data_IF_100899669724
#
_entry.id   IF_100899669724
#
_cell.length_a   1.000
_cell.length_b   1.000
_cell.length_c   1.000
_cell.angle_alpha   90.00
_cell.angle_beta   90.00
_cell.angle_gamma   90.00
#
_symmetry.space_group_name_H-M   'P 1'
#
loop_
_entity.id
_entity.type
_entity.pdbx_description
1 polymer ?
#
# COMPACT_ATOMS: atom_id res chain seq x y z
N UNK A 1 0.55 8.23 16.90
CA UNK A 1 1.48 8.37 15.45
C UNK A 1 1.68 9.53 15.33
N UNK A 2 3.31 10.22 14.75
CA UNK A 2 3.18 11.48 14.33
C UNK A 2 3.70 10.66 12.84
N UNK A 3 3.49 11.62 12.00
CA UNK A 3 3.59 12.00 10.76
C UNK A 3 3.28 13.51 10.44
N UNK A 4 4.58 14.25 10.28
CA UNK A 4 4.50 15.64 9.39
C UNK A 4 3.69 15.18 8.45
N UNK A 5 2.97 16.10 8.01
CA UNK A 5 2.13 16.48 6.92
C UNK A 5 0.73 16.77 7.15
N UNK A 6 0.57 18.00 6.70
CA UNK A 6 -0.67 18.35 6.40
C UNK A 6 -1.74 19.47 7.83
N UNK A 7 -2.33 20.41 6.90
CA UNK A 7 -2.93 20.97 8.31
C UNK A 7 -4.34 20.99 9.09
N UNK A 8 -4.80 19.81 8.49
CA UNK A 8 -6.10 19.82 8.38
C UNK A 8 -6.96 18.62 9.20
N UNK A 9 -5.76 17.29 9.15
CA UNK A 9 -5.87 15.79 9.58
C UNK A 9 -5.60 15.59 10.75
N UNK A 10 -5.89 15.71 12.19
CA UNK A 10 -5.16 15.20 13.17
C UNK A 10 -5.61 14.08 13.58
N UNK A 11 -6.51 12.97 13.14
CA UNK A 11 -6.98 11.60 13.03
C UNK A 11 -7.61 11.32 11.82
N UNK A 12 -6.76 9.50 11.37
CA UNK A 12 -7.52 8.64 10.40
C UNK A 12 -7.92 7.35 11.42
N UNK A 13 -9.07 7.18 11.12
CA UNK A 13 -9.76 5.86 11.67
C UNK A 13 -9.92 5.22 10.36
N UNK A 14 -9.53 3.90 10.96
CA UNK A 14 -9.67 2.91 10.11
C UNK A 14 -10.54 1.38 11.16
N UNK A 15 -11.62 1.12 11.37
CA UNK A 15 -12.49 0.41 11.62
C UNK A 15 -12.17 0.41 13.15
N UNK A 16 -11.75 -0.38 13.85
CA UNK A 16 -11.48 -0.09 15.48
C UNK A 16 -9.70 0.34 15.33
N UNK A 17 -8.91 0.59 14.25
CA UNK A 17 -7.66 1.02 14.45
C UNK A 17 -8.05 2.68 14.58
N UNK A 18 -6.93 3.46 15.65
CA UNK A 18 -6.80 4.70 15.35
C UNK A 18 -5.98 5.24 14.91
N UNK A 19 -5.34 6.32 14.21
CA UNK A 19 -4.01 7.14 14.17
C UNK A 19 -4.11 8.68 14.29
N UNK A 20 -3.41 9.32 15.10
CA UNK A 20 -3.18 10.11 15.51
C UNK A 20 -2.01 10.66 14.89
N UNK A 21 -2.28 12.04 14.44
CA UNK A 21 -0.59 12.64 13.92
C UNK A 21 -0.54 14.34 15.07
N UNK A 22 0.39 14.18 15.08
CA UNK A 22 0.67 15.36 16.06
C UNK A 22 2.17 16.03 15.15
N UNK A 23 2.56 17.37 15.13
CA UNK A 23 3.79 17.73 15.25
C UNK A 23 4.74 18.56 16.59
N UNK A 24 4.24 17.81 17.51
CA UNK A 24 5.53 17.58 18.48
C UNK A 24 4.48 16.70 19.97
N UNK A 25 5.70 16.27 20.66
CA UNK A 25 5.34 15.14 21.39
C UNK A 25 4.04 15.59 22.47
N UNK A 26 4.18 16.82 23.08
CA UNK A 26 3.32 17.79 23.88
C UNK A 26 2.04 17.31 23.60
N UNK A 27 1.65 17.87 22.13
CA UNK A 27 0.67 17.55 20.92
C UNK A 27 0.20 16.42 21.00
N UNK A 28 1.01 15.44 20.95
CA UNK A 28 0.60 13.62 20.62
C UNK A 28 0.05 13.36 22.25
N UNK A 29 0.65 13.49 23.22
CA UNK A 29 0.45 13.13 24.21
C UNK A 29 -1.02 13.90 24.49
N UNK A 30 -1.34 15.44 24.60
CA UNK A 30 -2.65 15.85 24.88
C UNK A 30 -3.92 15.02 23.65
N UNK A 31 -3.51 14.45 22.63
CA UNK A 31 -4.51 14.03 21.87
C UNK A 31 -4.46 12.54 22.30
N UNK A 32 -3.46 12.17 23.07
CA UNK A 32 -3.71 10.57 23.54
C UNK A 32 -4.86 10.28 24.85
N UNK A 33 -4.34 11.10 25.79
CA UNK A 33 -5.15 11.59 26.39
C UNK A 33 -6.72 12.27 26.70
N UNK A 34 -6.83 12.55 25.30
CA UNK A 34 -8.72 13.19 25.11
C UNK A 34 -8.79 11.56 24.20
N UNK A 35 -8.28 10.87 24.01
CA UNK A 35 -8.68 9.91 23.21
C UNK A 35 -9.37 8.82 24.21
N UNK A 36 -8.19 8.60 25.34
CA UNK A 36 -8.34 7.97 26.49
C UNK A 36 -9.93 8.18 27.31
N UNK A 37 -9.82 9.28 27.36
CA UNK A 37 -11.10 10.14 28.35
C UNK A 37 -12.46 9.75 27.31
N UNK A 38 -12.28 10.11 26.77
CA UNK A 38 -13.89 9.65 25.49
C UNK A 38 -13.86 8.65 25.06
N UNK A 39 -12.79 7.45 24.93
CA UNK A 39 -12.98 5.82 25.03
C UNK A 39 -13.73 5.81 26.22
N UNK A 40 -13.19 5.49 28.10
CA UNK A 40 -13.95 5.54 29.04
C UNK A 40 -14.69 5.88 29.17
N UNK A 41 -15.30 7.11 28.85
CA UNK A 41 -16.97 7.51 28.74
C UNK A 41 -17.99 6.47 27.86
N UNK A 42 -17.38 6.31 26.68
CA UNK A 42 -17.97 4.81 25.72
C UNK A 42 -17.86 3.67 26.68
N UNK A 43 -17.37 3.30 27.86
CA UNK A 43 -16.77 2.13 28.24
C UNK A 43 -16.21 1.14 27.21
N UNK A 44 -14.58 2.23 26.54
CA UNK A 44 -13.84 1.48 25.92
C UNK A 44 -12.88 1.31 26.37
N UNK A 45 -12.12 0.37 26.53
CA UNK A 45 -10.77 0.79 27.30
C UNK A 45 -9.34 0.76 26.50
N UNK A 46 -8.78 1.78 26.19
CA UNK A 46 -7.58 1.92 25.58
C UNK A 46 -6.34 1.26 26.22
N UNK A 47 -6.23 0.51 25.15
CA UNK A 47 -4.80 -0.62 25.01
C UNK A 47 -3.60 0.07 24.99
N UNK A 48 -3.14 0.34 26.10
CA UNK A 48 -1.41 1.14 26.03
C UNK A 48 -0.17 0.03 25.01
N UNK A 49 -0.66 -1.09 25.46
CA UNK A 49 0.43 -2.28 24.88
C UNK A 49 0.32 -2.36 23.47
N UNK A 50 -0.91 -2.43 22.84
CA UNK A 50 -1.10 -1.89 21.32
C UNK A 50 -1.01 -0.78 20.31
N UNK A 51 -0.55 0.35 21.10
CA UNK A 51 -0.40 1.61 20.87
C UNK A 51 1.23 1.68 20.58
N UNK A 52 1.23 2.54 19.41
CA UNK A 52 2.99 2.37 19.14
C UNK A 52 3.02 3.75 18.87
N UNK A 53 3.97 4.13 18.77
CA UNK A 53 4.32 5.83 18.29
C UNK A 53 5.72 5.28 17.55
N UNK A 54 5.52 6.29 16.60
CA UNK A 54 6.18 6.78 15.24
C UNK A 54 6.78 7.97 14.99
N UNK A 55 7.84 8.04 15.04
CA UNK A 55 7.72 9.54 14.56
C UNK A 55 9.72 9.70 13.43
N UNK A 56 9.51 11.02 12.73
CA UNK A 56 10.52 11.26 11.65
C UNK A 56 11.46 11.76 12.13
N UNK A 57 11.96 11.59 13.60
CA UNK A 57 13.17 11.75 14.57
C UNK A 57 12.93 11.50 15.79
N UNK A 58 14.37 11.64 16.64
CA UNK A 58 14.55 11.28 17.67
C UNK A 58 13.03 11.52 19.16
N UNK A 59 12.54 10.18 19.55
CA UNK A 59 11.77 10.05 20.51
C UNK A 59 12.61 9.72 21.62
N UNK A 60 12.37 10.16 22.51
CA UNK A 60 13.38 9.65 23.74
C UNK A 60 12.41 9.21 24.28
N UNK A 61 11.36 9.09 25.06
CA UNK A 61 9.92 7.81 25.33
C UNK A 61 8.80 8.88 26.08
N UNK A 62 7.46 7.98 25.35
CA UNK A 62 6.38 8.51 25.34
C UNK A 62 5.76 7.88 26.43
N UNK A 63 5.07 8.39 27.88
CA UNK A 63 4.82 7.18 28.73
C UNK A 63 3.55 8.44 28.75
N UNK A 64 2.02 7.12 29.23
CA UNK A 64 1.33 7.32 29.94
C UNK A 64 0.56 6.77 30.91
N UNK A 65 0.35 7.22 31.98
CA UNK A 65 -0.06 6.36 33.41
C UNK A 65 1.46 5.57 33.84
N UNK A 66 2.15 6.07 33.58
CA UNK A 66 3.65 5.27 34.22
C UNK A 66 4.24 4.24 33.38
N UNK A 67 2.83 4.08 32.17
CA UNK A 67 4.15 2.93 31.05
C UNK A 67 4.59 3.28 29.32
N UNK A 68 5.38 3.17 29.51
CA UNK A 68 6.47 3.65 28.14
C UNK A 68 5.57 2.68 26.95
N UNK A 69 5.14 3.66 26.00
CA UNK A 69 4.95 3.20 25.07
C UNK A 69 6.00 2.52 24.06
N UNK A 70 5.80 2.07 23.45
CA UNK A 70 6.62 1.32 22.15
C UNK A 70 6.76 2.11 20.93
N UNK A 71 8.06 2.44 20.77
CA UNK A 71 8.33 3.49 19.49
C UNK A 71 8.96 2.44 18.69
N UNK A 72 8.31 2.37 17.18
CA UNK A 72 8.13 1.82 15.95
C UNK A 72 9.23 2.64 14.78
N UNK A 73 9.68 1.99 14.00
CA UNK A 73 9.60 2.42 12.92
C UNK A 73 8.52 2.12 11.49
N UNK A 74 8.23 1.29 11.52
CA UNK A 74 7.30 1.05 10.72
C UNK A 74 6.08 0.53 11.69
N UNK A 75 5.06 0.62 11.13
CA UNK A 75 3.56 -0.30 10.81
C UNK A 75 2.60 -0.37 9.69
N UNK A 76 1.70 -1.17 9.82
CA UNK A 76 0.67 -1.50 9.40
C UNK A 76 -0.06 -0.63 9.49
N UNK A 77 -0.98 0.41 8.38
CA UNK A 77 -2.61 0.67 8.62
C UNK A 77 -3.32 0.24 7.26
N UNK A 78 -4.67 -0.66 7.61
CA UNK A 78 -5.33 -0.74 6.68
C UNK A 78 -4.83 -1.86 5.59
N UNK A 79 -3.52 -2.43 5.92
CA UNK A 79 -2.75 -3.65 4.74
C UNK A 79 -1.61 -2.82 4.07
N UNK A 80 -1.13 -1.99 4.63
CA UNK A 80 -0.43 -0.60 4.21
C UNK A 80 0.93 -0.88 5.08
N UNK A 81 1.68 -1.16 4.41
CA UNK A 81 3.32 -0.39 5.65
C UNK A 81 3.77 0.66 5.54
N UNK A 82 3.36 1.35 6.27
CA UNK A 82 4.01 3.06 6.29
C UNK A 82 5.43 3.29 7.71
N UNK A 83 6.10 3.50 7.06
CA UNK A 83 7.80 3.76 7.49
C UNK A 83 8.21 4.99 8.17
N UNK A 84 8.34 5.39 8.96
CA UNK A 84 9.10 7.05 9.19
C UNK A 84 9.71 7.72 8.36
N UNK A 85 11.01 7.06 7.15
CA UNK A 85 11.25 7.64 6.38
C UNK A 85 10.73 7.77 4.98
N UNK A 86 8.76 7.13 4.66
CA UNK A 86 8.36 7.15 3.76
C UNK A 86 8.54 6.74 3.03
N UNK A 87 9.85 5.46 2.86
CA UNK A 87 10.08 4.83 1.50
C UNK A 87 9.05 3.69 1.44
N UNK A 88 8.28 3.64 0.31
CA UNK A 88 7.80 2.62 0.01
C UNK A 88 8.20 1.29 -0.84
N UNK A 89 8.90 1.58 -1.28
CA UNK A 89 9.87 0.59 -1.83
C UNK A 89 9.49 -0.95 -1.68
N UNK A 90 9.60 -1.29 0.00
CA UNK A 90 8.90 -2.49 0.37
C UNK A 90 7.60 -2.74 0.13
N UNK A 91 7.00 -1.58 0.31
CA UNK A 91 5.51 -2.13 0.03
C UNK A 91 4.83 -2.36 -1.32
N UNK A 92 5.54 -1.54 -2.51
CA UNK A 92 5.78 -1.58 -3.94
C UNK A 92 5.98 -3.36 -3.56
N UNK A 93 7.27 -3.84 -3.41
CA UNK A 93 8.23 -4.95 -3.69
C UNK A 93 6.90 -6.49 -3.36
N UNK A 94 6.39 -5.81 -2.07
CA UNK A 94 5.64 -6.91 -1.87
C UNK A 94 4.60 -7.03 -2.41
N UNK A 95 3.89 -5.50 -2.44
CA UNK A 95 2.56 -6.06 -3.92
C UNK A 95 2.70 -6.33 -5.33
N UNK A 96 3.47 -6.49 -5.98
CA UNK A 96 4.48 -6.45 -6.71
C UNK A 96 4.22 -8.76 -6.84
N UNK A 97 4.60 -8.86 -5.81
CA UNK A 97 4.68 -10.52 -5.13
C UNK A 97 3.73 -10.82 -5.51
N UNK A 98 2.57 -10.25 -4.75
CA UNK A 98 1.22 -10.92 -4.86
C UNK A 98 1.00 -11.09 -5.83
N UNK A 99 0.86 -9.65 -6.62
CA UNK A 99 0.26 -9.59 -8.09
C UNK A 99 1.34 -11.18 -8.96
N UNK A 100 2.07 -11.30 -8.70
CA UNK A 100 2.91 -12.52 -9.15
C UNK A 100 2.51 -13.86 -8.77
N UNK A 101 1.50 -13.81 -7.56
CA UNK A 101 0.95 -15.10 -7.08
C UNK A 101 -0.35 -15.24 -7.77
N UNK A 102 -1.16 -14.15 -7.80
CA UNK A 102 -2.33 -13.81 -8.48
C UNK A 102 -2.39 -14.08 -9.70
N UNK A 103 -1.33 -13.16 -10.57
CA UNK A 103 -1.04 -14.02 -12.31
C UNK A 103 -1.00 -15.44 -12.35
N UNK A 104 0.00 -16.03 -11.30
CA UNK A 104 0.35 -17.54 -11.30
C UNK A 104 -1.52 -18.54 -11.51
N UNK A 105 -1.96 -18.05 -10.27
CA UNK A 105 -3.41 -18.58 -9.65
C UNK A 105 -4.44 -18.84 -11.08
N UNK A 106 -4.16 -17.71 -11.71
CA UNK A 106 -4.75 -17.51 -12.84
C UNK A 106 -4.05 -18.13 -14.37
N UNK A 107 -3.13 -19.10 -14.33
CA UNK A 107 -2.91 -19.74 -15.11
C UNK A 107 -3.50 -20.46 -15.98
N UNK A 108 -4.85 -21.19 -15.47
CA UNK A 108 -5.29 -22.45 -16.01
C UNK A 108 -6.32 -21.66 -16.74
N UNK A 109 -6.77 -20.55 -16.22
CA UNK A 109 -8.17 -20.00 -16.65
C UNK A 109 -7.22 -19.19 -18.00
N UNK A 110 -6.15 -18.36 -17.66
CA UNK A 110 -5.65 -17.69 -18.85
C UNK A 110 -5.20 -19.04 -20.25
N UNK A 111 -4.84 -20.26 -19.64
CA UNK A 111 -4.62 -20.86 -20.89
C UNK A 111 -6.38 -21.49 -21.75
N UNK A 112 -6.66 -21.55 -20.98
CA UNK A 112 -8.37 -21.60 -21.53
C UNK A 112 -8.23 -21.04 -23.27
N UNK A 113 -8.89 -21.63 -23.99
CA UNK A 113 -9.21 -21.51 -25.62
C UNK A 113 -10.42 -20.81 -25.76
N UNK A 114 -11.28 -21.07 -24.57
CA UNK A 114 -12.36 -20.64 -24.59
C UNK A 114 -13.16 -19.54 -24.46
N UNK A 115 -11.93 -18.83 -23.43
CA UNK A 115 -12.48 -17.62 -23.24
C UNK A 115 -11.20 -16.55 -24.06
N UNK A 116 -11.96 -15.32 -24.49
CA UNK A 116 -11.00 -14.42 -25.46
C UNK A 116 -10.66 -13.40 -24.93
N UNK A 117 -9.82 -13.22 -25.34
CA UNK A 117 -8.39 -12.07 -25.19
C UNK A 117 -9.08 -11.31 -24.65
N UNK A 118 -10.37 -10.61 -24.66
CA UNK A 118 -10.43 -9.06 -24.40
C UNK A 118 -11.15 -9.27 -22.35
N UNK A 119 -11.96 -10.50 -22.36
CA UNK A 119 -12.04 -10.93 -21.09
C UNK A 119 -10.80 -11.59 -20.12
N UNK A 120 -10.21 -12.19 -20.47
CA UNK A 120 -8.72 -12.47 -20.34
C UNK A 120 -7.67 -11.22 -19.89
N UNK A 121 -8.13 -10.30 -20.43
CA UNK A 121 -7.21 -8.79 -19.71
C UNK A 121 -8.35 -8.12 -18.99
N UNK A 122 -9.95 -8.30 -18.87
CA UNK A 122 -9.96 -7.74 -17.68
C UNK A 122 -10.12 -8.20 -16.20
N UNK A 123 -10.10 -9.61 -16.52
CA UNK A 123 -9.79 -10.85 -15.61
C UNK A 123 -7.81 -10.62 -14.61
N UNK A 124 -7.29 -9.51 -15.33
CA UNK A 124 -5.92 -9.67 -15.62
C UNK A 124 -6.08 -8.20 -14.82
N UNK A 125 -6.64 -7.18 -15.04
CA UNK A 125 -6.91 -6.09 -14.46
C UNK A 125 -7.69 -5.73 -13.02
N UNK A 126 -8.87 -6.82 -13.02
CA UNK A 126 -9.47 -6.90 -11.53
C UNK A 126 -9.01 -7.74 -10.76
N UNK A 127 -8.06 -8.77 -11.15
CA UNK A 127 -7.95 -9.61 -9.79
C UNK A 127 -5.75 -9.77 -9.69
N UNK A 128 -5.18 -8.83 -10.68
CA UNK A 128 -4.02 -9.08 -10.51
C UNK A 128 -3.96 -7.52 -10.11
N UNK A 129 -4.02 -6.28 -10.97
CA UNK A 129 -3.76 -5.01 -10.93
C UNK A 129 -4.51 -4.54 -9.64
N UNK A 130 -5.58 -5.01 -9.29
CA UNK A 130 -6.49 -4.20 -8.03
C UNK A 130 -5.44 -4.86 -7.07
N UNK A 131 -5.00 -6.31 -6.79
CA UNK A 131 -3.71 -6.40 -5.91
C UNK A 131 -2.76 -6.15 -5.47
N UNK A 132 -2.16 -5.75 -6.61
CA UNK A 132 -1.00 -4.93 -6.93
C UNK A 132 -1.07 -3.15 -6.24
N UNK A 133 -2.24 -2.60 -6.42
CA UNK A 133 -2.78 -1.17 -6.95
C UNK A 133 -3.14 -1.14 -5.05
N UNK A 134 -3.52 -1.81 -4.41
CA UNK A 134 -3.93 -1.63 -3.56
C UNK A 134 -3.47 -0.95 -2.40
N UNK A 135 -4.09 0.17 -2.00
CA UNK A 135 -3.14 1.72 -0.96
C UNK A 135 -2.10 2.29 -1.74
N UNK A 136 -2.12 2.07 -3.00
CA UNK A 136 -1.10 3.01 -3.79
C UNK A 136 -1.42 4.42 -4.00
N UNK A 137 -2.73 4.89 -3.28
CA UNK A 137 -3.12 6.68 -2.96
C UNK A 137 -1.92 6.92 -1.46
N UNK A 138 -1.17 6.01 -0.56
CA UNK A 138 -0.47 6.04 -0.19
C UNK A 138 1.14 6.21 -0.67
N UNK A 139 1.48 6.36 -1.50
CA UNK A 139 2.93 5.42 -1.85
C UNK A 139 3.49 6.74 -2.62
N UNK A 140 4.80 6.93 -2.29
CA UNK A 140 5.83 8.34 -2.54
C UNK A 140 6.39 7.38 -3.56
N UNK A 141 6.17 7.74 -4.84
CA UNK A 141 6.80 6.89 -5.92
C UNK A 141 8.18 6.97 -6.67
N UNK A 142 9.35 6.31 -6.49
CA UNK A 142 10.53 7.06 -7.28
C UNK A 142 10.33 6.41 -8.64
N UNK A 143 11.27 7.75 -9.19
CA UNK A 143 11.46 6.44 -10.69
C UNK A 143 11.81 4.82 -10.80
N UNK A 144 12.80 4.46 -9.35
CA UNK A 144 13.38 3.06 -9.79
C UNK A 144 11.78 2.28 -9.50
N UNK A 145 11.05 2.95 -8.75
CA UNK A 145 9.44 1.97 -8.17
C UNK A 145 8.49 1.37 -9.74
N UNK A 146 8.57 2.95 -10.34
CA UNK A 146 7.64 2.95 -11.75
C UNK A 146 8.58 2.29 -12.63
N UNK A 147 9.52 2.08 -12.60
CA UNK A 147 10.08 1.17 -13.48
C UNK A 147 9.83 -0.42 -13.31
N UNK A 148 9.97 -0.54 -12.08
CA UNK A 148 9.25 -1.93 -11.63
C UNK A 148 7.83 -2.24 -11.60
N UNK A 149 7.15 -1.23 -11.79
CA UNK A 149 6.18 -1.60 -11.72
C UNK A 149 5.64 -1.44 -13.33
N UNK A 150 6.26 -0.69 -14.07
CA UNK A 150 6.07 -0.75 -15.52
C UNK A 150 6.69 -2.42 -15.80
N UNK A 151 7.43 -2.60 -15.51
CA UNK A 151 8.49 -4.06 -16.01
C UNK A 151 6.94 -5.45 -15.61
N UNK A 152 6.53 -5.17 -14.42
CA UNK A 152 5.59 -6.02 -13.31
C UNK A 152 4.51 -6.56 -14.72
N UNK A 153 4.02 -4.98 -15.23
CA UNK A 153 2.81 -4.66 -16.19
C UNK A 153 3.11 -5.45 -17.50
N UNK A 154 4.30 -5.23 -17.91
CA UNK A 154 4.57 -5.89 -19.31
C UNK A 154 4.89 -7.42 -18.75
N UNK A 155 4.97 -7.93 -17.79
CA UNK A 155 5.81 -9.99 -17.81
C UNK A 155 4.24 -10.05 -17.14
N UNK A 156 2.81 -9.32 -17.01
CA UNK A 156 1.53 -10.16 -16.82
C UNK A 156 1.58 -10.16 -18.51
N UNK A 157 1.72 -9.17 -18.97
CA UNK A 157 0.96 -9.34 -20.69
C UNK A 157 1.74 -10.03 -21.23
N UNK A 158 2.86 -10.23 -21.28
CA UNK A 158 3.70 -11.32 -22.18
C UNK A 158 3.05 -12.79 -21.88
N UNK A 159 2.85 -12.90 -20.42
CA UNK A 159 2.47 -14.45 -19.86
C UNK A 159 0.66 -14.39 -20.37
N UNK A 160 0.46 -13.90 -20.41
CA UNK A 160 -1.00 -13.62 -21.21
C UNK A 160 -1.19 -14.10 -22.24
N UNK A 161 -0.51 -13.22 -22.87
CA UNK A 161 0.05 -13.34 -24.49
C UNK A 161 0.99 -14.70 -24.93
N UNK A 162 1.53 -15.38 -23.42
CA UNK A 162 2.22 -16.59 -24.25
C UNK A 162 3.78 -16.39 -24.91
N UNK A 163 3.90 -15.05 -24.85
CA UNK A 163 5.49 -13.74 -25.42
C UNK A 163 6.12 -14.73 -24.68
N UNK A 164 7.78 -15.51 -24.79
CA UNK A 164 8.92 -15.72 -24.06
C UNK A 164 9.40 -14.71 -24.24
N UNK A 165 9.92 -14.04 -22.91
CA UNK A 165 10.93 -13.34 -22.55
C UNK A 165 12.60 -13.28 -23.84
N UNK A 166 13.03 -13.82 -24.22
CA UNK A 166 13.72 -14.17 -25.15
C UNK A 166 13.09 -13.86 -26.85
N UNK A 167 11.87 -13.98 -27.34
CA UNK A 167 11.35 -13.41 -28.58
C UNK A 167 11.77 -11.85 -28.98
N UNK A 168 11.84 -11.53 -29.90
CA UNK A 168 12.60 -10.30 -30.61
C UNK A 168 11.36 -9.20 -30.18
N UNK A 169 10.09 -9.66 -29.93
CA UNK A 169 8.69 -8.70 -29.84
C UNK A 169 8.97 -7.36 -28.58
N UNK A 170 8.78 -6.53 -29.67
CA UNK A 170 8.87 -5.18 -28.86
C UNK A 170 8.06 -4.98 -27.95
N UNK A 171 7.94 -4.29 -26.74
CA UNK A 171 7.14 -3.77 -25.70
C UNK A 171 5.82 -3.67 -25.94
N UNK A 172 6.04 -2.42 -27.24
CA UNK A 172 5.05 -1.38 -27.98
C UNK A 172 4.10 -2.22 -28.71
N UNK A 173 4.75 -3.36 -29.80
CA UNK A 173 3.60 -4.44 -30.24
C UNK A 173 2.86 -5.43 -29.08
N UNK A 174 3.21 -5.58 -28.28
CA UNK A 174 2.19 -6.15 -26.75
C UNK A 174 1.89 -5.45 -26.07
N UNK A 175 1.93 -4.44 -25.73
CA UNK A 175 0.92 -3.37 -25.58
C UNK A 175 -0.23 -2.49 -26.34
N UNK A 176 -0.13 -2.82 -27.96
CA UNK A 176 -0.61 -2.39 -29.02
C UNK A 176 -1.73 -3.96 -28.81
N UNK A 177 -1.22 -4.84 -29.02
CA UNK A 177 -1.89 -6.01 -29.16
C UNK A 177 -2.94 -6.33 -27.90
N UNK A 178 -2.67 -5.84 -26.88
CA UNK A 178 -3.52 -6.00 -25.75
C UNK A 178 -4.37 -4.44 -25.67
N UNK A 179 -4.28 -3.89 -26.49
CA UNK A 179 -5.01 -2.50 -26.52
C UNK A 179 -5.66 -1.49 -25.77
N UNK A 180 -5.01 -1.56 -24.46
CA UNK A 180 -4.57 -0.87 -23.50
C UNK A 180 -4.79 0.54 -23.69
N UNK A 181 -6.01 1.60 -23.24
CA UNK A 181 -6.22 2.55 -22.94
C UNK A 181 -5.37 3.21 -21.91
N UNK A 182 -5.36 2.53 -20.86
CA UNK A 182 -4.70 2.98 -20.14
C UNK A 182 -3.40 1.50 -19.23
N UNK A 183 -2.12 2.12 -18.83
CA UNK A 183 -1.03 1.61 -18.38
C UNK A 183 -1.61 1.58 -16.81
N UNK A 184 -1.00 0.79 -16.06
CA UNK A 184 -0.82 0.67 -14.74
C UNK A 184 -0.06 2.43 -14.21
N UNK A 185 0.50 2.74 -15.05
CA UNK A 185 1.06 4.28 -14.25
C UNK A 185 0.06 5.39 -14.77
N UNK A 186 -0.70 4.94 -15.38
CA UNK A 186 -2.09 5.80 -15.85
C UNK A 186 -3.48 5.67 -14.48
N UNK A 187 -3.51 4.87 -14.04
CA UNK A 187 -4.01 4.51 -13.42
C UNK A 187 -3.55 5.27 -11.44
N UNK A 188 -2.46 5.36 -11.22
CA UNK A 188 -1.57 5.94 -10.66
C UNK A 188 -1.73 7.54 -10.36
N UNK A 189 -1.67 7.88 -11.86
CA UNK A 189 -1.54 9.67 -12.16
C UNK A 189 -3.13 10.02 -11.87
N UNK A 190 -4.45 9.15 -11.87
CA UNK A 190 -5.44 9.84 -12.28
C UNK A 190 -6.12 9.76 -10.76
#
# INVERSE_FOLDING_TARGET
>A
MICRYADDISDIRYADDTNLMAESEEELKGLLMKVKEESEKAGLKFNIQKTKIMASGPIISCQIDGETMETVTDFILGGSKITADGDCSHVIKRRLLLGRKAMTNLHSILKSRDITLPTKVSLVKAMVFLVVMYGYESWTIKKAEHQRIDAFELWCWRRLLRVPWASRRSNWSILKEINLEYSLEGLIQS
#
